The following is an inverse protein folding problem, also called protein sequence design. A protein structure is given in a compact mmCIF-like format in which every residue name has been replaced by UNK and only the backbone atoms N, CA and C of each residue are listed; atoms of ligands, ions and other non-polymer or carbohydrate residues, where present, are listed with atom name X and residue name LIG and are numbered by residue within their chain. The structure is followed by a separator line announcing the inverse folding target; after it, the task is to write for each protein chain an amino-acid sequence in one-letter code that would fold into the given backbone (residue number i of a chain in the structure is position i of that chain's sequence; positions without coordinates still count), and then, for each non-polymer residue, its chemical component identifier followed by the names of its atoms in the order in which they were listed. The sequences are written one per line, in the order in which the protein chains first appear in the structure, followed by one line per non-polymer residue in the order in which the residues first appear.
data_IF_747062651489
#
_entry.id   IF_747062651489
#
_cell.length_a   1.000
_cell.length_b   1.000
_cell.length_c   1.000
_cell.angle_alpha   90.00
_cell.angle_beta   90.00
_cell.angle_gamma   90.00
#
_symmetry.space_group_name_H-M   'P 1'
#
loop_
_entity.id
_entity.type
_entity.pdbx_description
1 polymer ?
#
# COMPACT_ATOMS: atom_id res chain seq x y z
N UNK A 1 -9.34 4.12 -25.79
CA UNK A 1 -9.49 2.97 -24.46
C UNK A 1 -8.13 2.11 -24.16
N UNK A 2 -7.66 1.88 -23.38
CA UNK A 2 -6.18 0.28 -23.38
C UNK A 2 -7.34 -0.49 -22.14
N UNK A 3 -7.63 -1.42 -23.25
CA UNK A 3 -8.31 -2.60 -22.48
C UNK A 3 -6.81 -3.33 -21.90
N UNK A 4 -6.86 -3.81 -20.99
CA UNK A 4 -5.82 -4.10 -19.64
C UNK A 4 -6.61 -5.68 -19.99
N UNK A 5 -6.12 -7.04 -20.49
CA UNK A 5 -6.68 -7.65 -20.30
C UNK A 5 -5.67 -8.64 -19.36
N UNK A 6 -5.93 -8.64 -18.17
CA UNK A 6 -5.65 -9.89 -17.42
C UNK A 6 -6.68 -10.16 -15.91
N UNK A 7 -6.97 -10.45 -15.48
CA UNK A 7 -6.65 -11.51 -14.35
C UNK A 7 -7.73 -12.89 -14.53
N UNK A 8 -7.35 -13.73 -13.81
CA UNK A 8 -7.71 -15.08 -13.83
C UNK A 8 -8.59 -14.31 -12.58
N UNK A 9 -9.85 -14.20 -12.74
CA UNK A 9 -10.77 -13.89 -11.73
C UNK A 9 -11.80 -15.36 -11.78
N UNK A 10 -11.42 -16.36 -10.78
CA UNK A 10 -12.21 -17.26 -10.15
C UNK A 10 -13.81 -16.64 -9.94
N UNK A 11 -14.81 -17.10 -10.85
CA UNK A 11 -16.10 -17.00 -11.17
C UNK A 11 -16.37 -16.08 -9.24
N UNK A 12 -16.20 -17.04 -8.40
CA UNK A 12 -16.87 -16.82 -7.51
C UNK A 12 -16.33 -15.99 -6.51
N UNK A 13 -15.52 -15.39 -6.90
CA UNK A 13 -14.54 -14.30 -6.43
C UNK A 13 -14.89 -12.93 -6.97
N UNK A 14 -15.63 -12.95 -8.21
CA UNK A 14 -16.06 -11.86 -9.43
C UNK A 14 -17.07 -10.93 -8.72
N UNK A 15 -18.41 -11.51 -8.30
CA UNK A 15 -19.81 -10.82 -7.59
C UNK A 15 -18.94 -9.95 -6.17
N UNK A 16 -18.32 -10.88 -5.62
CA UNK A 16 -17.29 -10.10 -4.44
C UNK A 16 -16.55 -8.92 -4.76
N UNK A 17 -15.67 -9.14 -6.08
CA UNK A 17 -14.80 -7.80 -6.33
C UNK A 17 -16.15 -6.61 -6.86
N UNK A 18 -16.78 -6.93 -7.52
CA UNK A 18 -17.83 -6.05 -8.04
C UNK A 18 -18.29 -5.74 -7.00
N UNK A 19 -18.55 -5.98 -5.95
CA UNK A 19 -19.27 -5.39 -4.82
C UNK A 19 -18.27 -4.73 -4.26
N UNK A 20 -17.08 -4.98 -3.61
CA UNK A 20 -15.91 -3.79 -3.31
C UNK A 20 -15.90 -2.81 -4.35
N UNK A 21 -15.87 -2.68 -5.55
CA UNK A 21 -15.59 -1.80 -6.63
C UNK A 21 -16.41 -0.89 -6.44
N UNK A 22 -18.07 -1.31 -6.08
CA UNK A 22 -19.33 -0.71 -6.33
C UNK A 22 -19.33 0.10 -4.87
N UNK A 23 -18.62 -0.58 -3.75
CA UNK A 23 -18.75 0.49 -2.97
C UNK A 23 -17.74 1.37 -2.47
N UNK A 24 -16.49 1.40 -3.31
CA UNK A 24 -15.56 1.88 -3.54
C UNK A 24 -15.95 3.12 -4.82
N UNK A 25 -16.77 2.98 -5.36
CA UNK A 25 -17.27 3.78 -6.42
C UNK A 25 -18.52 4.63 -6.11
N UNK A 26 -19.34 4.17 -5.65
CA UNK A 26 -20.67 4.55 -4.59
C UNK A 26 -20.63 5.73 -3.51
N UNK A 27 -19.53 5.79 -2.81
CA UNK A 27 -19.34 6.83 -2.05
C UNK A 27 -19.08 8.23 -2.77
N UNK A 28 -20.40 9.06 -2.24
CA UNK A 28 -20.74 10.83 -2.92
C UNK A 28 -19.32 11.01 -2.52
N UNK A 29 -18.58 11.84 -3.45
CA UNK A 29 -17.35 12.19 -3.34
C UNK A 29 -17.97 14.06 -2.64
N UNK A 30 -17.66 13.89 -1.25
CA UNK A 30 -17.78 14.96 -1.18
C UNK A 30 -16.06 15.99 -1.26
N UNK A 31 -16.14 17.09 -1.04
CA UNK A 31 -14.93 17.81 -1.71
C UNK A 31 -13.34 17.80 -0.88
N UNK A 32 -13.54 16.76 0.10
CA UNK A 32 -12.44 16.00 1.08
C UNK A 32 -12.45 14.73 0.52
N UNK A 33 -12.51 14.21 -0.06
CA UNK A 33 -12.74 12.42 -0.30
C UNK A 33 -11.58 12.31 -1.44
N UNK A 34 -10.50 11.76 -0.88
CA UNK A 34 -9.46 11.53 -2.11
C UNK A 34 -9.32 9.77 -2.86
N UNK A 35 -10.90 9.26 -2.98
CA UNK A 35 -10.45 8.12 -3.43
C UNK A 35 -11.32 7.56 -4.16
N UNK A 36 -10.83 7.08 -5.18
CA UNK A 36 -11.87 6.29 -6.31
C UNK A 36 -10.00 5.57 -7.11
N UNK A 37 -10.13 3.98 -6.87
CA UNK A 37 -9.56 3.39 -7.84
C UNK A 37 -9.96 4.08 -9.28
N UNK A 38 -9.13 4.02 -10.35
CA UNK A 38 -9.51 4.21 -11.28
C UNK A 38 -10.92 3.63 -12.03
N UNK A 39 -11.52 4.50 -12.66
CA UNK A 39 -13.27 3.95 -12.66
C UNK A 39 -12.96 2.73 -13.37
N UNK A 40 -13.81 1.55 -13.45
CA UNK A 40 -13.69 0.72 -13.98
C UNK A 40 -14.96 -0.01 -14.92
N UNK A 41 -15.29 -0.09 -15.76
CA UNK A 41 -16.05 -0.59 -16.45
C UNK A 41 -15.78 -1.85 -16.06
N UNK A 42 -16.72 -2.90 -16.08
CA UNK A 42 -16.56 -4.55 -16.03
C UNK A 42 -17.63 -4.94 -17.50
N UNK A 43 -17.44 -5.52 -18.21
CA UNK A 43 -17.68 -6.23 -19.48
C UNK A 43 -17.90 -7.96 -19.41
N UNK A 44 -19.30 -8.44 -19.53
CA UNK A 44 -19.03 -9.57 -20.03
C UNK A 44 -18.40 -10.02 -21.25
N UNK A 45 -18.20 -10.91 -21.88
CA UNK A 45 -17.16 -11.03 -22.51
C UNK A 45 -17.88 -11.30 -24.10
N UNK A 46 -19.39 -11.52 -23.75
CA UNK A 46 -20.41 -11.63 -25.04
C UNK A 46 -20.75 -10.11 -25.22
N UNK A 47 -20.42 -8.96 -24.63
CA UNK A 47 -20.32 -7.72 -25.10
C UNK A 47 -19.12 -6.85 -25.71
N UNK A 48 -17.82 -7.43 -25.69
CA UNK A 48 -16.68 -6.90 -26.25
C UNK A 48 -16.67 -7.22 -28.02
N UNK A 49 -17.10 -6.18 -28.76
CA UNK A 49 -16.89 -6.29 -30.47
C UNK A 49 -15.14 -5.84 -30.92
N UNK A 50 -14.60 -6.14 -29.97
CA UNK A 50 -13.44 -5.78 -30.62
C UNK A 50 -12.37 -7.30 -31.10
N UNK A 51 -11.94 -7.10 -32.35
CA UNK A 51 -11.32 -8.41 -33.12
C UNK A 51 -10.17 -9.24 -32.51
N UNK A 52 -9.34 -8.04 -31.70
CA UNK A 52 -8.30 -8.26 -30.94
C UNK A 52 -8.35 -8.63 -29.50
N UNK A 53 -9.19 -9.01 -29.00
CA UNK A 53 -9.11 -9.24 -27.95
C UNK A 53 -9.46 -10.93 -27.49
N UNK A 54 -8.54 -11.76 -26.70
CA UNK A 54 -8.14 -13.46 -26.25
C UNK A 54 -9.91 -13.57 -25.61
N UNK A 55 -10.35 -14.18 -26.80
CA UNK A 55 -12.25 -14.63 -25.98
C UNK A 55 -12.24 -15.40 -24.84
N UNK A 56 -10.52 -16.00 -24.02
CA UNK A 56 -10.90 -17.55 -23.56
C UNK A 56 -11.14 -16.50 -22.02
N UNK A 57 -11.32 -15.23 -21.71
CA UNK A 57 -11.44 -14.46 -20.58
C UNK A 57 -13.01 -14.52 -20.24
N UNK A 58 -13.76 -14.78 -19.26
CA UNK A 58 -14.99 -14.64 -18.88
C UNK A 58 -15.48 -13.25 -18.46
N UNK A 59 -14.59 -12.22 -18.13
CA UNK A 59 -14.67 -10.77 -17.97
C UNK A 59 -13.46 -9.99 -18.49
N UNK A 60 -13.77 -8.59 -18.76
CA UNK A 60 -12.77 -7.33 -19.14
C UNK A 60 -12.68 -6.45 -18.24
N UNK A 61 -12.12 -6.06 -17.98
CA UNK A 61 -12.02 -4.43 -17.54
C UNK A 61 -11.62 -3.58 -18.29
N UNK A 62 -12.26 -2.64 -18.15
CA UNK A 62 -11.81 -1.15 -18.53
C UNK A 62 -10.90 -0.08 -17.32
N UNK A 63 -10.20 0.60 -17.93
CA UNK A 63 -9.65 1.12 -16.74
C UNK A 63 -9.78 2.78 -17.55
N UNK A 64 -9.61 3.65 -16.97
CA UNK A 64 -9.23 4.88 -17.40
C UNK A 64 -8.10 4.90 -18.02
N UNK A 65 -7.69 5.76 -18.55
CA UNK A 65 -5.82 6.12 -19.21
C UNK A 65 -5.61 6.86 -18.32
N UNK A 66 -4.57 6.74 -17.87
CA UNK A 66 -3.27 7.28 -17.33
C UNK A 66 -2.09 7.90 -18.52
N UNK A 67 -2.41 9.22 -18.77
CA UNK A 67 -1.65 10.43 -19.79
C UNK A 67 -0.28 10.06 -19.02
N UNK A 68 -0.01 9.80 -17.63
CA UNK A 68 1.93 10.19 -17.55
C UNK A 68 1.66 9.14 -16.46
N UNK A 69 2.78 8.18 -16.46
CA UNK A 69 3.04 7.22 -15.32
C UNK A 69 4.30 8.23 -14.29
N UNK A 70 3.91 7.69 -13.44
CA UNK A 70 5.20 8.64 -12.54
C UNK A 70 5.68 7.57 -11.52
N UNK A 71 7.01 7.49 -11.00
CA UNK A 71 7.26 6.52 -10.08
C UNK A 71 7.26 7.13 -8.38
N UNK A 72 7.55 5.83 -7.51
CA UNK A 72 7.72 6.79 -6.01
C UNK A 72 9.28 7.35 -5.89
N UNK A 73 10.02 7.33 -6.55
CA UNK A 73 11.87 7.87 -6.49
C UNK A 73 11.37 9.12 -7.09
N UNK A 74 10.25 9.39 -7.74
CA UNK A 74 10.05 10.60 -8.90
C UNK A 74 9.16 11.46 -7.68
N UNK A 75 8.68 11.63 -6.72
CA UNK A 75 7.42 11.88 -6.19
C UNK A 75 8.20 12.84 -4.92
N UNK A 76 7.36 14.59 -4.79
CA UNK A 76 7.52 14.69 -3.41
C UNK A 76 7.04 14.01 -2.10
N UNK A 77 7.90 15.02 -1.20
CA UNK A 77 7.32 14.33 0.17
C UNK A 77 6.23 14.50 0.12
N UNK A 78 5.06 15.11 -0.52
CA UNK A 78 3.79 15.51 -0.14
C UNK A 78 3.09 14.64 -0.64
N UNK A 79 3.69 14.27 -1.97
CA UNK A 79 3.07 12.74 -2.91
C UNK A 79 3.03 11.69 -2.26
N UNK A 80 3.98 11.43 -1.53
CA UNK A 80 4.27 10.09 -1.45
C UNK A 80 3.19 9.82 0.16
N UNK A 81 3.28 11.30 0.85
CA UNK A 81 2.03 11.07 2.07
C UNK A 81 1.15 11.27 1.42
N UNK A 82 0.38 11.48 0.33
CA UNK A 82 -0.99 11.50 -0.02
C UNK A 82 -0.88 10.04 -0.58
N UNK A 83 -0.11 9.60 -1.34
CA UNK A 83 -0.79 8.39 -1.48
C UNK A 83 -0.45 6.79 0.23
N UNK A 84 0.33 7.33 0.66
CA UNK A 84 0.34 6.61 1.67
C UNK A 84 -1.17 6.68 2.52
N UNK A 85 -1.26 7.74 2.50
CA UNK A 85 -2.57 7.98 3.27
C UNK A 85 -3.81 7.57 2.45
N UNK A 86 -3.95 7.55 1.13
CA UNK A 86 -4.70 6.75 0.41
C UNK A 86 -4.89 4.98 0.69
N UNK A 87 -3.30 4.36 0.54
CA UNK A 87 -3.56 2.93 0.88
C UNK A 87 -3.85 2.68 1.86
N UNK A 88 -3.85 3.56 3.04
CA UNK A 88 -4.22 3.12 4.62
C UNK A 88 -5.95 3.24 4.31
N UNK A 89 -6.24 4.24 4.13
CA UNK A 89 -8.01 4.61 4.49
C UNK A 89 -8.50 3.18 3.23
N UNK A 90 -7.39 2.97 2.14
CA UNK A 90 -8.31 1.97 1.34
C UNK A 90 -8.25 0.66 2.44
N UNK A 91 -6.89 0.43 2.77
CA UNK A 91 -6.93 -0.56 3.56
C UNK A 91 -8.33 -0.74 4.63
N UNK A 92 -8.63 0.16 5.19
CA UNK A 92 -9.24 0.51 6.32
C UNK A 92 -10.71 0.33 6.09
N UNK A 93 -11.06 0.44 4.63
CA UNK A 93 -12.26 0.31 4.15
C UNK A 93 -12.51 -0.95 3.57
N UNK A 94 -11.35 -1.48 3.06
CA UNK A 94 -11.56 -3.19 2.95
C UNK A 94 -11.62 -4.23 3.81
N UNK A 95 -10.75 -3.80 4.82
CA UNK A 95 -11.20 -4.57 6.37
C UNK A 95 -12.43 -4.62 7.15
N UNK A 96 -13.23 -3.09 6.63
CA UNK A 96 -14.60 -3.15 7.27
C UNK A 96 -15.19 -3.80 6.03
N UNK A 97 -15.17 -4.31 5.16
CA UNK A 97 -15.84 -5.01 4.32
C UNK A 97 -15.47 -6.51 3.83
N UNK A 98 -14.66 -6.97 4.81
CA UNK A 98 -13.89 -8.55 4.81
C UNK A 98 -13.26 -8.20 3.54
N UNK A 99 -12.59 -7.33 3.48
CA UNK A 99 -11.37 -7.59 2.25
C UNK A 99 -9.66 -7.15 2.98
N UNK A 100 -8.97 -7.49 2.43
CA UNK A 100 -7.20 -7.04 2.57
C UNK A 100 -6.90 -6.45 1.27
N UNK A 101 -5.75 -5.69 1.50
CA UNK A 101 -5.10 -5.33 0.12
C UNK A 101 -4.05 -6.68 0.51
N UNK A 102 -3.46 -7.27 -0.27
CA UNK A 102 -2.62 -8.00 -0.63
C UNK A 102 -1.21 -7.12 -0.38
N UNK A 103 -1.26 -6.47 -1.19
CA UNK A 103 0.55 -5.31 -1.23
C UNK A 103 0.37 -3.79 -1.03
N UNK A 104 1.17 -3.87 -0.29
CA UNK A 104 1.22 -2.50 0.36
C UNK A 104 2.39 -0.98 -0.59
N UNK A 105 2.39 -1.78 -1.38
CA UNK A 105 3.18 -0.88 -2.20
C UNK A 105 2.75 0.51 -3.19
N UNK A 106 3.79 1.63 -3.47
CA UNK A 106 3.53 3.28 -3.83
C UNK A 106 3.25 2.91 -5.54
N UNK A 107 3.97 1.84 -6.25
CA UNK A 107 3.99 1.31 -7.49
C UNK A 107 2.25 0.95 -7.80
N UNK A 108 1.51 0.79 -6.79
CA UNK A 108 -0.04 0.48 -7.07
C UNK A 108 -0.35 1.62 -6.98
N UNK A 109 -0.35 2.73 -7.07
CA UNK A 109 -0.90 3.91 -7.26
C UNK A 109 0.07 4.92 -7.82
N UNK A 110 -1.05 5.40 -8.57
CA UNK A 110 -0.88 6.84 -9.31
C UNK A 110 -1.37 8.46 -9.34
N UNK A 111 -1.07 9.11 -10.23
CA UNK A 111 -1.24 10.58 -10.21
C UNK A 111 -2.39 11.23 -11.49
N UNK A 112 -3.34 11.62 -11.14
CA UNK A 112 -4.08 12.12 -11.97
C UNK A 112 -4.46 13.52 -11.56
N UNK A 113 -4.30 14.92 -11.84
CA UNK A 113 -4.66 15.93 -11.51
C UNK A 113 -3.86 16.49 -10.06
N UNK A 114 -3.03 16.01 -10.00
CA UNK A 114 -2.42 15.73 -8.10
C UNK A 114 -2.63 14.87 -7.50
N UNK A 115 -3.84 14.38 -7.24
CA UNK A 115 -4.72 13.45 -6.82
C UNK A 115 -4.41 11.58 -6.58
N UNK A 116 -3.68 11.10 -5.88
CA UNK A 116 -2.80 10.31 -5.69
C UNK A 116 -4.57 9.00 -6.17
N UNK A 117 -4.08 7.99 -6.88
CA UNK A 117 -5.37 7.03 -7.22
C UNK A 117 -4.65 5.51 -7.22
N UNK A 118 -5.50 4.56 -6.86
CA UNK A 118 -5.29 3.21 -6.96
C UNK A 118 -5.45 2.48 -7.92
N UNK A 119 -4.27 1.96 -8.67
CA UNK A 119 -4.69 1.43 -9.98
C UNK A 119 -4.57 -0.34 -9.96
N UNK A 120 -3.84 -1.16 -8.62
CA UNK A 120 -4.21 -2.14 -8.64
C UNK A 120 -5.42 -2.79 -8.45
N UNK A 121 -6.69 -2.98 -8.98
CA UNK A 121 -7.64 -3.86 -8.51
C UNK A 121 -7.65 -5.18 -7.97
N UNK A 122 -6.45 -6.02 -8.61
CA UNK A 122 -6.38 -7.45 -8.13
C UNK A 122 -5.69 -7.51 -6.65
N UNK A 123 -5.16 -6.59 -6.16
CA UNK A 123 -4.71 -6.55 -5.01
C UNK A 123 -5.88 -6.77 -4.06
N UNK A 124 -6.82 -6.62 -4.27
CA UNK A 124 -7.85 -6.72 -3.28
C UNK A 124 -8.43 -8.16 -3.45
N UNK A 125 -8.04 -9.05 -1.89
CA UNK A 125 -8.23 -10.40 -1.32
C UNK A 125 -9.09 -10.21 0.16
N UNK A 126 -9.97 -11.40 -0.73
CA UNK A 126 -10.89 -11.89 0.88
C UNK A 126 -10.05 -11.87 1.75
N UNK A 127 -10.57 -11.33 2.96
CA UNK A 127 -9.92 -11.64 4.51
C UNK A 127 -10.28 -12.32 5.31
N UNK A 128 -9.45 -13.19 5.33
CA UNK A 128 -9.26 -14.49 6.17
C UNK A 128 -9.41 -14.11 7.58
N UNK A 129 -10.49 -14.62 8.73
CA UNK A 129 -10.70 -14.71 9.98
C UNK A 129 -9.37 -14.62 10.66
N UNK A 130 -8.53 -13.66 11.59
CA UNK A 130 -7.34 -14.15 12.70
C UNK A 130 -6.25 -13.94 11.56
N UNK A 131 -6.55 -13.86 10.11
CA UNK A 131 -5.12 -13.61 9.60
C UNK A 131 -4.77 -11.70 9.44
N UNK A 132 -2.87 -11.70 9.76
CA UNK A 132 -2.20 -10.55 10.14
C UNK A 132 -2.48 -9.11 8.79
N UNK A 133 -2.09 -8.09 9.12
CA UNK A 133 -1.54 -7.72 7.97
C UNK A 133 -0.25 -7.80 7.40
N UNK A 134 -0.23 -8.77 6.26
CA UNK A 134 1.14 -9.55 5.53
C UNK A 134 1.71 -8.53 5.18
N UNK A 135 1.13 -7.29 4.59
CA UNK A 135 2.09 -6.03 4.00
C UNK A 135 2.53 -5.49 4.47
N UNK A 136 2.40 -5.32 6.02
CA UNK A 136 2.75 -4.15 6.77
C UNK A 136 3.96 -4.01 6.93
N UNK A 137 4.98 -4.85 6.56
CA UNK A 137 6.72 -4.56 6.90
C UNK A 137 6.86 -3.99 5.86
N UNK A 138 6.18 -4.64 4.36
CA UNK A 138 6.16 -3.87 2.91
C UNK A 138 5.59 -2.34 2.78
N UNK A 139 4.95 -1.73 3.59
CA UNK A 139 4.01 -0.62 3.94
C UNK A 139 5.11 0.44 4.74
N UNK A 140 5.58 0.01 5.65
CA UNK A 140 6.55 0.65 6.56
C UNK A 140 8.12 0.63 5.52
N UNK A 141 8.63 -0.02 5.23
CA UNK A 141 9.33 -0.14 4.02
C UNK A 141 9.58 1.16 3.12
N UNK A 142 8.35 0.82 2.16
CA UNK A 142 8.13 1.45 1.05
C UNK A 142 7.34 3.45 1.29
N UNK A 143 6.95 3.14 2.36
CA UNK A 143 6.07 4.72 2.64
C UNK A 143 6.61 5.23 3.89
N UNK A 144 6.43 4.41 4.97
CA UNK A 144 6.54 4.97 6.51
C UNK A 144 8.15 5.85 6.02
N UNK A 145 9.38 4.50 6.17
CA UNK A 145 10.56 5.04 6.51
C UNK A 145 10.85 6.25 5.66
N UNK A 146 10.61 6.15 4.25
CA UNK A 146 11.28 7.33 3.50
C UNK A 146 10.66 8.63 4.24
N UNK A 147 8.99 8.38 4.34
CA UNK A 147 8.64 9.56 4.97
C UNK A 147 9.46 10.28 6.22
N UNK A 148 9.59 9.78 7.32
CA UNK A 148 10.61 9.49 8.41
C UNK A 148 11.46 9.49 8.04
N UNK A 149 12.46 9.47 7.05
CA UNK A 149 13.41 9.54 6.88
C UNK A 149 14.03 11.26 6.33
N UNK A 150 12.66 12.00 5.30
CA UNK A 150 12.32 12.70 4.99
C UNK A 150 12.70 13.77 6.16
N UNK A 151 11.05 13.52 7.27
CA UNK A 151 10.43 14.00 8.12
C UNK A 151 11.18 14.66 9.36
N UNK A 152 11.87 13.41 9.66
CA UNK A 152 13.04 13.66 10.76
C UNK A 152 14.48 14.06 10.64
N UNK A 153 14.82 13.32 9.55
CA UNK A 153 16.34 13.73 9.17
C UNK A 153 16.93 14.92 8.16
N UNK A 154 15.90 14.98 7.12
CA UNK A 154 15.64 15.89 6.17
C UNK A 154 16.60 15.41 5.10
N UNK A 155 16.94 14.13 5.32
CA UNK A 155 17.30 13.21 4.13
C UNK A 155 16.43 13.05 2.85
N UNK A 156 16.78 13.12 1.74
CA UNK A 156 15.77 12.89 0.64
C UNK A 156 16.10 11.03 0.38
N UNK A 157 14.72 10.55 0.38
CA UNK A 157 14.43 9.19 0.34
C UNK A 157 14.15 8.87 -1.07
N UNK A 158 14.24 10.02 -2.25
CA UNK A 158 14.07 9.30 -3.65
C UNK A 158 15.22 8.74 -4.18
N UNK A 159 16.75 8.70 -3.71
CA UNK A 159 17.49 8.17 -4.59
C UNK A 159 17.69 7.01 -4.01
N UNK A 160 17.26 6.92 -2.56
CA UNK A 160 17.36 5.49 -1.83
C UNK A 160 16.26 4.68 -2.43
N UNK A 161 15.30 5.31 -2.70
CA UNK A 161 13.81 4.40 -3.35
C UNK A 161 14.44 3.94 -4.62
N UNK A 162 15.19 4.30 -5.26
CA UNK A 162 15.73 4.32 -7.35
C UNK A 162 16.61 3.32 -7.08
N UNK A 163 17.35 2.97 -5.85
CA UNK A 163 18.73 2.03 -5.95
C UNK A 163 17.84 0.95 -5.31
N UNK A 164 16.75 0.86 -4.33
CA UNK A 164 16.39 0.01 -3.73
C UNK A 164 14.96 0.04 -3.79
N UNK A 165 14.30 -0.94 -4.61
CA UNK A 165 12.70 -0.99 -5.10
C UNK A 165 11.93 -1.66 -4.25
N UNK A 166 12.88 -2.50 -3.36
CA UNK A 166 11.88 -2.80 -1.92
C UNK A 166 11.94 -1.84 -0.62
N UNK A 167 12.25 -0.65 -0.96
CA UNK A 167 12.26 0.07 0.06
C UNK A 167 13.64 0.57 1.10
N UNK A 168 12.94 1.22 2.08
CA UNK A 168 13.71 1.46 3.40
C UNK A 168 13.81 0.24 4.23
N UNK A 169 15.02 -0.23 4.91
CA UNK A 169 14.71 -1.24 6.02
C UNK A 169 14.64 -0.56 6.93
N UNK A 170 14.18 -1.56 8.13
CA UNK A 170 14.30 -1.25 9.63
C UNK A 170 15.84 -0.33 9.94
N UNK A 171 16.84 -1.04 9.77
CA UNK A 171 17.66 -1.37 10.32
C UNK A 171 18.76 0.23 9.92
N UNK A 172 18.55 0.37 8.33
CA UNK A 172 18.97 1.41 8.00
C UNK A 172 18.52 3.07 8.79
N UNK A 173 16.90 2.49 8.47
CA UNK A 173 16.53 3.73 9.20
C UNK A 173 17.10 4.00 10.98
N UNK A 174 16.64 3.16 11.76
CA UNK A 174 17.16 2.98 12.55
C UNK A 174 19.11 3.40 13.27
N UNK A 175 19.43 3.21 12.59
CA UNK A 175 21.48 3.36 12.82
C UNK A 175 21.35 4.94 12.13
N UNK A 176 20.50 5.36 11.26
CA UNK A 176 20.44 6.35 10.80
C UNK A 176 20.03 7.67 11.94
N UNK A 177 19.18 7.34 12.93
CA UNK A 177 18.33 8.16 14.02
C UNK A 177 19.83 8.24 15.23
N UNK A 178 19.49 9.32 15.43
CA UNK A 178 20.54 9.76 17.08
C UNK A 178 19.17 9.88 17.86
N UNK A 179 20.01 9.33 18.99
CA UNK A 179 19.19 8.56 20.35
C UNK A 179 18.15 9.82 20.58
N UNK A 180 17.63 11.33 20.54
CA UNK A 180 17.25 12.02 20.79
C UNK A 180 15.59 11.60 19.91
N UNK A 181 15.80 11.59 18.19
CA UNK A 181 15.32 11.23 17.44
C UNK A 181 14.35 10.11 17.74
N UNK A 182 15.02 9.03 18.28
CA UNK A 182 14.20 7.59 18.71
C UNK A 182 12.81 7.84 19.16
N UNK A 183 12.63 9.04 20.82
CA UNK A 183 11.16 9.83 20.83
C UNK A 183 10.34 9.53 19.75
N UNK A 184 10.47 9.99 18.44
CA UNK A 184 9.83 10.77 18.00
C UNK A 184 8.95 9.99 17.32
N UNK A 185 7.41 10.53 17.00
CA UNK A 185 5.99 9.90 16.70
C UNK A 185 6.19 8.58 16.04
N UNK A 186 6.02 7.65 16.54
CA UNK A 186 6.31 6.54 15.58
C UNK A 186 7.42 5.55 15.47
N UNK A 187 8.64 6.17 15.93
CA UNK A 187 10.19 5.51 15.46
C UNK A 187 9.67 4.38 17.05
N UNK A 188 9.69 4.14 17.96
CA UNK A 188 9.84 3.29 18.88
C UNK A 188 8.79 2.27 18.51
N UNK A 189 7.57 1.92 17.89
CA UNK A 189 6.68 1.56 17.64
C UNK A 189 7.12 0.63 16.18
N UNK A 190 7.20 1.34 15.52
CA UNK A 190 7.40 1.33 13.71
C UNK A 190 9.14 0.93 13.59
N UNK A 191 10.12 1.27 13.87
CA UNK A 191 11.29 0.94 13.23
C UNK A 191 12.42 0.52 14.76
N UNK A 192 11.92 0.74 16.07
CA UNK A 192 13.13 0.46 17.10
C UNK A 192 12.36 -0.83 17.14
N UNK A 193 11.03 -1.28 17.73
CA UNK A 193 11.00 -2.51 17.76
C UNK A 193 11.08 -3.67 16.87
N UNK A 194 10.03 -3.58 15.22
CA UNK A 194 10.63 -4.13 14.23
C UNK A 194 12.05 -4.77 13.86
N UNK A 195 13.24 -3.48 14.28
CA UNK A 195 14.40 -3.57 13.97
C UNK A 195 15.28 -4.88 15.49
N UNK A 196 14.76 -4.69 16.60
CA UNK A 196 14.85 -5.38 17.58
C UNK A 196 14.66 -6.97 17.17
N UNK A 197 13.23 -7.24 16.83
CA UNK A 197 13.19 -8.04 16.34
C UNK A 197 13.12 -8.88 15.44
N UNK A 198 14.11 -8.30 14.28
CA UNK A 198 14.55 -8.46 12.75
C UNK A 198 15.95 -9.28 13.56
N UNK A 199 16.76 -8.59 14.15
CA UNK A 199 17.87 -8.93 14.83
C UNK A 199 17.84 -9.87 15.29
N UNK A 200 16.85 -10.34 17.04
CA UNK A 200 16.92 -11.42 17.55
C UNK A 200 16.26 -12.87 16.94
N UNK A 201 15.63 -12.56 16.00
CA UNK A 201 15.61 -13.76 14.45
C UNK A 201 16.93 -14.14 14.08
N UNK A 202 17.12 -13.12 13.14
CA UNK A 202 18.81 -13.49 12.47
C UNK A 202 19.68 -14.15 13.56
N UNK A 203 19.56 -13.71 14.83
CA UNK A 203 20.61 -13.96 15.76
C UNK A 203 20.32 -15.85 16.33
N UNK A 204 18.80 -16.15 16.45
CA UNK A 204 18.36 -17.73 16.79
C UNK A 204 18.68 -18.31 15.18
N UNK A 205 18.32 -17.50 14.13
CA UNK A 205 18.56 -18.52 12.75
C UNK A 205 20.20 -19.17 13.21
N UNK A 206 20.93 -18.32 13.29
CA UNK A 206 22.69 -18.49 13.67
C UNK A 206 22.94 -19.31 14.23
N UNK A 207 21.80 -19.88 15.52
CA UNK A 207 22.35 -20.65 16.48
C UNK A 207 21.58 -21.99 16.22
N UNK A 208 20.50 -22.24 15.28
CA UNK A 208 19.77 -23.41 15.18
C UNK A 208 19.32 -23.52 13.70
N UNK A 209 19.59 -24.79 13.37
CA UNK A 209 18.97 -25.30 12.14
C UNK A 209 17.68 -25.01 11.31
N UNK A 210 17.12 -25.25 10.58
CA UNK A 210 16.91 -24.75 9.44
C UNK A 210 15.53 -24.12 9.73
N UNK A 211 15.24 -23.07 8.94
CA UNK A 211 14.08 -22.11 8.60
C UNK A 211 12.80 -22.91 9.27
N UNK A 212 11.87 -23.11 9.91
CA UNK A 212 10.68 -22.96 10.17
C UNK A 212 9.74 -22.31 9.48
N UNK A 213 9.08 -22.31 8.67
CA UNK A 213 8.21 -21.10 7.83
C UNK A 213 8.12 -20.19 9.16
N UNK A 214 8.01 -19.03 8.64
CA UNK A 214 7.54 -17.59 9.40
C UNK A 214 5.72 -17.87 9.55
N UNK A 215 5.64 -18.27 10.88
CA UNK A 215 4.36 -18.99 11.39
C UNK A 215 3.90 -17.08 11.31
N UNK A 216 2.98 -17.13 10.55
CA UNK A 216 1.73 -15.83 10.49
C UNK A 216 0.96 -15.04 11.08
N UNK A 217 1.51 -14.16 12.02
CA UNK A 217 1.03 -13.39 13.11
C UNK A 217 -0.44 -13.36 12.74
N UNK A 218 -1.44 -14.25 13.93
CA UNK A 218 -2.45 -13.63 14.18
C UNK A 218 -2.83 -12.24 14.75
N UNK A 219 -4.32 -11.80 14.00
CA UNK A 219 -4.37 -10.68 14.38
C UNK A 219 -5.83 -10.60 14.41
N UNK A 220 -6.56 -9.89 14.82
CA UNK A 220 -7.96 -9.50 14.93
C UNK A 220 -8.32 -8.26 13.72
N UNK A 221 -9.31 -8.57 12.96
CA UNK A 221 -9.84 -7.59 12.19
C UNK A 221 -9.66 -5.61 13.37
N UNK A 222 -10.01 -5.91 14.40
CA UNK A 222 -10.35 -4.49 14.87
C UNK A 222 -8.81 -4.25 15.64
N UNK A 223 -8.02 -5.21 15.97
CA UNK A 223 -6.70 -4.68 15.90
C UNK A 223 -5.45 -4.07 14.82
N UNK A 224 -5.97 -4.71 13.59
CA UNK A 224 -5.49 -4.14 12.26
C UNK A 224 -5.95 -2.98 11.98
N UNK A 225 -7.16 -2.85 12.29
CA UNK A 225 -8.10 -1.54 12.10
C UNK A 225 -7.37 -0.41 13.25
N UNK A 226 -7.62 -0.36 14.32
CA UNK A 226 -6.77 0.12 15.07
C UNK A 226 -5.64 0.55 14.59
N UNK A 227 -4.54 -0.33 14.24
CA UNK A 227 -3.06 -0.48 13.94
C UNK A 227 -2.90 0.81 12.39
N UNK A 228 -3.58 0.36 11.78
CA UNK A 228 -4.13 1.30 10.41
C UNK A 228 -4.44 3.03 10.57
N UNK A 229 -5.61 3.09 11.87
CA UNK A 229 -5.81 4.30 12.31
C UNK A 229 -4.83 5.02 13.18
N UNK A 230 -4.11 3.86 13.63
CA UNK A 230 -2.68 4.69 14.42
C UNK A 230 -1.37 5.02 13.26
N UNK A 231 -1.26 4.63 12.10
CA UNK A 231 -0.62 4.60 11.19
C UNK A 231 -1.02 5.98 10.47
N UNK A 232 -2.11 6.22 9.69
CA UNK A 232 -2.76 7.85 9.60
C UNK A 232 -2.53 8.69 10.72
N UNK A 233 -2.54 8.57 11.81
CA UNK A 233 -2.11 9.29 12.53
C UNK A 233 -1.03 9.98 13.09
N UNK A 234 -0.06 8.88 12.77
CA UNK A 234 1.67 9.59 12.62
C UNK A 234 2.00 9.90 10.92
N UNK A 235 1.35 9.45 9.65
CA UNK A 235 1.50 10.02 8.73
C UNK A 235 1.31 11.56 8.47
N UNK A 236 -0.22 12.03 9.21
CA UNK A 236 -0.81 13.26 9.18
C UNK A 236 0.11 13.85 9.85
N UNK A 237 0.68 13.89 10.57
CA UNK A 237 1.47 14.55 11.61
C UNK A 237 3.20 14.25 11.05
N UNK A 238 3.44 13.86 10.14
CA UNK A 238 4.67 14.14 9.42
C UNK A 238 4.65 15.22 8.67
N UNK A 239 6.16 16.17 8.46
CA UNK A 239 6.03 17.32 8.25
C UNK A 239 7.39 17.32 7.16
N UNK A 240 7.62 17.89 6.08
CA UNK A 240 9.06 17.65 5.50
C UNK A 240 10.02 19.23 6.28
N UNK A 241 10.67 19.36 6.30
CA UNK A 241 11.64 20.09 6.76
C UNK A 241 11.87 21.47 6.22
N UNK A 242 12.05 21.19 4.89
CA UNK A 242 12.31 21.93 3.97
C UNK A 242 11.01 22.55 2.97
N UNK A 243 10.90 23.63 3.67
CA UNK A 243 9.03 24.63 2.39
C UNK A 243 10.33 24.76 1.08
N UNK A 244 10.90 23.98 0.66
CA UNK A 244 11.84 24.49 -0.79
C UNK A 244 11.44 23.12 -1.98
N UNK A 245 10.25 23.98 -2.44
CA UNK A 245 9.75 22.96 -3.48
C UNK A 245 10.63 22.02 -4.52
#
# INVERSE_FOLDING_TARGET
PVLQASVEIESENFELKKKVLSLLTNRECTENELFLPVATAIYDKNKIIEEDVNLNWDFYLEHDYINFISYPYEWSFYQLKDAALLHLELLKTSLENDWILKDSTPYNIQFINNKPIFIDTPSFIKWEKDEGWDSYRQFCMMFLYPLMLRAYLDLDFRLILRSNLDGIDSNFLYKSLSFNKLFKKGVLSHVVLPYLMERSILKKERDTAPVKERTKIKQSRISIIALVDSMINIVNKLKSKSSIS
#
